data_IF_848272512575
#
_entry.id   IF_848272512575
#
_cell.length_a   1.000
_cell.length_b   1.000
_cell.length_c   1.000
_cell.angle_alpha   90.00
_cell.angle_beta   90.00
_cell.angle_gamma   90.00
#
_symmetry.space_group_name_H-M   'P 1'
#
loop_
_entity.id
_entity.type
_entity.pdbx_description
1 polymer ?
#
# COMPACT_ATOMS: atom_id res chain seq x y z
N UNK A 1 -3.56 41.98 15.02
CA UNK A 1 -4.08 40.84 16.02
C UNK A 1 -4.92 39.68 15.88
N UNK A 2 -3.46 38.68 14.98
CA UNK A 2 -4.80 38.03 14.11
C UNK A 2 -4.97 36.59 14.77
N UNK A 3 -6.75 36.38 14.84
CA UNK A 3 -6.89 34.96 15.90
C UNK A 3 -6.46 33.46 14.88
N UNK A 4 -6.13 33.20 15.92
CA UNK A 4 -5.70 31.58 16.00
C UNK A 4 -6.94 30.74 15.39
N UNK A 5 -6.69 30.29 14.48
CA UNK A 5 -7.38 28.80 13.86
C UNK A 5 -6.91 27.33 13.89
N UNK A 6 -6.20 27.11 14.69
CA UNK A 6 -5.52 25.57 14.91
C UNK A 6 -6.40 24.91 15.31
N UNK A 7 -7.44 24.05 14.80
CA UNK A 7 -7.97 23.39 15.63
C UNK A 7 -8.26 22.09 14.87
N UNK A 8 -7.67 21.37 15.36
CA UNK A 8 -7.76 19.71 15.17
C UNK A 8 -6.37 18.98 15.17
N UNK A 9 -5.66 18.72 16.54
CA UNK A 9 -4.75 17.46 16.31
C UNK A 9 -3.95 17.63 17.57
N UNK A 10 -5.30 17.31 18.96
CA UNK A 10 -4.63 17.49 20.40
C UNK A 10 -4.47 16.27 20.39
N UNK A 11 -3.46 15.37 20.64
CA UNK A 11 -3.29 14.08 21.21
C UNK A 11 -2.68 14.44 22.11
N UNK A 12 -4.17 13.63 23.11
CA UNK A 12 -3.18 13.69 24.59
C UNK A 12 -3.16 12.77 25.02
N UNK A 13 -1.68 12.44 25.51
CA UNK A 13 -1.66 11.17 26.23
C UNK A 13 -2.33 10.26 27.77
N UNK A 14 -2.55 9.68 27.80
CA UNK A 14 -3.08 8.76 28.87
C UNK A 14 -4.05 7.98 29.06
N UNK A 15 -3.91 6.43 29.36
CA UNK A 15 -4.66 5.88 30.05
C UNK A 15 -5.61 4.96 29.22
N UNK A 16 -5.76 3.90 29.39
CA UNK A 16 -6.49 2.46 29.20
C UNK A 16 -7.71 2.20 28.58
N UNK A 17 -8.16 1.67 27.92
CA UNK A 17 -9.43 0.84 27.65
C UNK A 17 -10.67 1.83 27.51
N UNK A 18 -11.40 2.31 26.18
CA UNK A 18 -12.46 1.94 25.84
C UNK A 18 -12.52 2.34 24.23
N UNK A 19 -13.36 1.88 23.31
CA UNK A 19 -13.26 1.94 21.68
C UNK A 19 -13.79 3.21 21.61
N UNK A 20 -13.07 4.06 20.71
CA UNK A 20 -14.08 4.56 19.53
C UNK A 20 -13.29 5.83 19.30
N UNK A 21 -12.41 5.53 18.28
CA UNK A 21 -12.23 6.93 17.59
C UNK A 21 -11.91 5.78 15.92
N UNK A 22 -13.30 5.91 15.58
CA UNK A 22 -13.56 4.73 14.22
C UNK A 22 -12.94 6.42 13.35
N UNK A 23 -12.06 6.49 13.24
CA UNK A 23 -11.48 7.65 11.57
C UNK A 23 -10.24 7.05 11.56
N UNK A 24 -10.37 6.27 10.56
CA UNK A 24 -9.71 5.76 9.17
C UNK A 24 -7.66 5.52 9.52
N UNK A 25 -7.86 4.78 10.82
CA UNK A 25 -6.51 3.90 11.18
C UNK A 25 -5.78 3.26 10.07
N UNK A 26 -4.90 3.65 9.90
CA UNK A 26 -3.88 2.66 8.59
C UNK A 26 -3.38 1.44 9.42
N UNK A 27 -3.41 0.40 8.28
CA UNK A 27 -3.02 -1.32 9.33
C UNK A 27 -2.46 -1.56 8.23
N UNK A 28 -1.34 -1.96 9.03
CA UNK A 28 -0.24 -2.65 7.92
C UNK A 28 -0.78 -4.10 8.55
N UNK A 29 0.13 -5.05 7.20
CA UNK A 29 -0.39 -6.46 6.85
C UNK A 29 0.73 -7.08 5.98
N UNK A 30 1.60 -8.18 6.78
CA UNK A 30 2.57 -9.10 5.84
C UNK A 30 1.38 -10.31 5.38
N UNK A 31 2.03 -9.91 3.79
CA UNK A 31 1.10 -10.58 3.36
C UNK A 31 2.47 -12.42 2.10
N UNK A 32 2.36 -13.06 2.37
CA UNK A 32 3.50 -14.34 1.83
C UNK A 32 2.61 -15.40 0.78
N UNK A 33 3.38 -16.08 0.18
CA UNK A 33 2.89 -17.09 -0.61
C UNK A 33 2.16 -17.29 -1.69
N UNK A 34 1.89 -16.30 -2.58
CA UNK A 34 1.60 -15.62 -3.71
C UNK A 34 2.48 -16.45 -4.47
N UNK A 35 2.65 -15.99 -6.13
CA UNK A 35 3.73 -16.64 -7.27
C UNK A 35 4.62 -15.36 -7.10
N UNK A 36 5.59 -15.86 -6.61
CA UNK A 36 6.90 -14.75 -6.94
C UNK A 36 7.73 -14.56 -8.17
N UNK A 37 6.89 -14.99 -9.16
CA UNK A 37 7.14 -15.06 -10.67
C UNK A 37 6.21 -13.92 -10.99
N UNK A 38 5.07 -13.67 -10.84
CA UNK A 38 4.46 -12.54 -11.06
C UNK A 38 5.19 -11.16 -11.61
N UNK A 39 4.57 -10.84 -12.36
CA UNK A 39 5.11 -9.09 -12.67
C UNK A 39 4.68 -8.42 -11.62
N UNK A 40 5.43 -7.54 -10.98
CA UNK A 40 4.84 -6.79 -9.67
C UNK A 40 3.38 -5.70 -10.10
N UNK A 41 3.17 -5.48 -11.35
CA UNK A 41 2.31 -4.55 -11.56
C UNK A 41 1.04 -5.44 -11.40
N UNK A 42 1.20 -6.30 -12.15
CA UNK A 42 0.08 -8.36 -11.72
C UNK A 42 -0.05 -8.53 -10.40
N UNK A 43 0.83 -8.43 -9.48
CA UNK A 43 0.49 -8.55 -8.04
C UNK A 43 0.12 -7.55 -7.51
N UNK A 44 0.54 -6.28 -7.64
CA UNK A 44 0.26 -4.88 -7.14
C UNK A 44 -1.55 -4.88 -7.31
N UNK A 45 -2.42 -4.89 -8.54
CA UNK A 45 -3.51 -5.15 -8.77
C UNK A 45 -4.24 -6.17 -8.27
N UNK A 46 -3.77 -7.61 -8.11
CA UNK A 46 -4.46 -8.46 -7.79
C UNK A 46 -4.40 -8.41 -6.23
N UNK A 47 -3.53 -7.58 -5.03
CA UNK A 47 -3.52 -7.63 -3.94
C UNK A 47 -4.29 -6.51 -3.43
N UNK A 48 -4.96 -5.50 -4.69
CA UNK A 48 -5.51 -4.70 -4.42
C UNK A 48 -6.92 -5.35 -4.56
N UNK A 49 -7.13 -5.83 -5.44
CA UNK A 49 -8.72 -6.62 -5.45
C UNK A 49 -9.06 -7.76 -4.31
N UNK A 50 -8.09 -8.12 -4.13
CA UNK A 50 -8.36 -9.41 -2.94
C UNK A 50 -8.50 -8.63 -1.62
N UNK A 51 -7.81 -7.91 -1.70
CA UNK A 51 -8.16 -7.23 -0.16
C UNK A 51 -9.38 -5.77 -0.21
N UNK A 52 -9.45 -5.75 -1.32
CA UNK A 52 -10.55 -4.22 -1.62
C UNK A 52 -12.38 -4.12 -0.40
N UNK A 53 -12.42 -5.78 0.00
CA UNK A 53 -13.54 -5.92 1.20
C UNK A 53 -12.81 -5.45 2.34
N UNK A 54 -11.71 -5.88 2.54
CA UNK A 54 -10.92 -5.16 3.96
C UNK A 54 -10.94 -3.94 4.38
N UNK A 55 -10.72 -3.03 3.13
CA UNK A 55 -10.31 -1.75 3.82
C UNK A 55 -10.02 -1.18 1.80
N UNK A 56 -9.58 0.25 2.06
CA UNK A 56 -9.16 0.79 0.99
C UNK A 56 -7.68 0.65 0.74
N UNK A 57 -7.46 -0.18 -0.14
CA UNK A 57 -5.45 -0.74 -0.38
C UNK A 57 -5.04 0.64 -0.99
N UNK A 58 -4.62 1.22 -0.07
CA UNK A 58 -3.64 2.78 0.03
C UNK A 58 -1.98 2.23 -0.72
N UNK A 59 -1.70 1.32 -0.46
CA UNK A 59 0.39 1.21 -0.87
C UNK A 59 0.07 -0.70 -0.47
N UNK A 60 1.22 -1.36 -1.50
CA UNK A 60 1.58 -2.27 -1.71
C UNK A 60 3.11 -2.16 -1.72
N UNK A 61 4.13 -2.60 -0.66
CA UNK A 61 5.34 -2.84 -0.88
C UNK A 61 5.71 -4.00 -0.94
N UNK A 62 6.25 -3.99 -2.14
CA UNK A 62 7.26 -5.47 -2.35
C UNK A 62 8.76 -4.98 -2.32
N UNK A 63 9.32 -5.51 -1.11
CA UNK A 63 11.01 -5.34 -0.87
C UNK A 63 11.57 -5.68 -1.91
N UNK A 64 12.47 -4.81 -2.49
CA UNK A 64 13.66 -5.52 -3.15
C UNK A 64 13.28 -5.45 -4.79
N UNK A 65 11.45 -4.88 -5.15
CA UNK A 65 10.72 -5.17 -6.68
C UNK A 65 11.78 -4.04 -7.22
N UNK A 66 12.41 -3.37 -6.71
CA UNK A 66 13.05 -2.01 -7.44
C UNK A 66 14.82 -2.37 -7.58
N UNK A 67 14.78 -3.68 -7.28
CA UNK A 67 16.70 -4.30 -7.25
C UNK A 67 16.77 -4.46 -8.89
N UNK A 68 17.98 -4.49 -9.06
CA UNK A 68 18.89 -4.40 -10.11
C UNK A 68 18.87 -6.59 -10.53
N UNK A 69 18.56 -6.98 -9.54
CA UNK A 69 19.03 -8.51 -9.15
C UNK A 69 17.64 -9.04 -9.78
N UNK A 70 17.80 -10.95 -10.12
CA UNK A 70 16.95 -11.47 -10.95
C UNK A 70 15.24 -11.24 -10.50
N UNK A 71 14.99 -11.79 -11.93
CA UNK A 71 13.64 -11.51 -11.83
C UNK A 71 12.54 -11.87 -10.85
N UNK A 72 12.84 -12.53 -9.43
CA UNK A 72 11.93 -12.85 -8.63
C UNK A 72 11.54 -11.60 -7.72
N UNK A 73 10.44 -11.57 -8.01
CA UNK A 73 9.59 -11.01 -6.53
C UNK A 73 10.14 -11.66 -5.22
N UNK A 74 10.14 -10.74 -4.44
CA UNK A 74 10.51 -11.54 -3.40
C UNK A 74 9.47 -12.06 -2.31
N UNK A 75 9.47 -13.01 -1.50
CA UNK A 75 8.06 -14.18 -0.95
C UNK A 75 7.49 -13.51 -0.19
N UNK A 76 7.15 -12.28 0.41
CA UNK A 76 6.31 -11.43 0.57
C UNK A 76 6.20 -9.72 0.40
N UNK A 77 5.41 -9.23 0.92
CA UNK A 77 4.79 -8.13 0.84
C UNK A 77 4.29 -7.37 2.11
N UNK A 78 4.33 -5.91 1.94
CA UNK A 78 3.48 -5.48 3.44
C UNK A 78 2.58 -4.62 2.37
N UNK A 79 1.27 -4.80 3.11
CA UNK A 79 0.15 -4.10 2.56
C UNK A 79 -0.68 -3.02 3.44
N UNK A 80 -0.98 -2.03 2.99
CA UNK A 80 -1.36 -0.91 3.88
C UNK A 80 -2.73 -0.66 3.49
N UNK A 81 -3.55 -0.77 4.58
CA UNK A 81 -5.02 -0.91 4.45
C UNK A 81 -5.66 0.10 5.37
N UNK A 82 -6.72 1.25 4.55
CA UNK A 82 -7.37 2.01 5.20
C UNK A 82 -8.81 1.48 5.79
N UNK A 83 -9.39 1.89 6.84
CA UNK A 83 -10.75 1.51 6.99
C UNK A 83 -10.63 0.57 8.35
N UNK A 84 -12.13 0.75 8.77
CA UNK A 84 -12.19 0.26 10.17
C UNK A 84 -12.42 -1.18 10.07
N UNK A 85 -11.38 -2.00 11.17
CA UNK A 85 -11.41 -3.28 10.91
C UNK A 85 -10.28 -4.02 9.92
N UNK A 86 -9.68 -3.06 9.31
CA UNK A 86 -9.34 -3.70 7.60
C UNK A 86 -8.60 -4.87 8.50
N UNK A 87 -7.33 -4.71 9.06
CA UNK A 87 -6.82 -5.97 9.83
C UNK A 87 -7.03 -6.85 9.82
N UNK A 88 -8.55 -7.27 10.97
CA UNK A 88 -9.16 -7.90 11.04
C UNK A 88 -9.61 -8.90 9.94
N UNK A 89 -10.57 -8.20 9.09
CA UNK A 89 -10.99 -8.55 7.60
C UNK A 89 -9.62 -9.19 7.16
N UNK A 90 -9.02 -8.63 6.71
CA UNK A 90 -7.61 -9.27 6.01
C UNK A 90 -6.83 -10.45 6.32
N UNK A 91 -6.97 -10.86 7.93
CA UNK A 91 -6.54 -11.81 8.86
C UNK A 91 -7.54 -12.91 8.27
N UNK A 92 -8.32 -12.63 8.26
CA UNK A 92 -9.89 -13.87 7.52
C UNK A 92 -9.54 -14.52 6.34
N UNK A 93 -8.52 -13.76 5.41
CA UNK A 93 -8.50 -13.82 4.17
C UNK A 93 -7.26 -14.84 4.39
N UNK A 94 -6.28 -15.17 5.52
CA UNK A 94 -5.23 -16.08 5.02
C UNK A 94 -5.61 -17.44 5.08
N UNK A 95 -4.92 -18.01 4.34
CA UNK A 95 -5.43 -19.35 3.73
C UNK A 95 -6.39 -19.18 2.57
N UNK A 96 -7.11 -18.32 1.99
CA UNK A 96 -7.54 -18.03 0.44
C UNK A 96 -6.56 -18.19 -0.44
N UNK A 97 -7.04 -18.59 -2.12
CA UNK A 97 -6.53 -18.28 -3.30
C UNK A 97 -6.69 -16.36 -3.58
N UNK A 98 -5.68 -15.75 -3.97
CA UNK A 98 -5.47 -14.92 -4.18
C UNK A 98 -5.93 -14.98 -6.06
N UNK A 99 -6.52 -14.20 -6.83
CA UNK A 99 -7.29 -14.17 -8.05
C UNK A 99 -5.95 -13.48 -8.78
N UNK A 100 -5.00 -13.90 -9.64
CA UNK A 100 -4.17 -13.17 -10.41
C UNK A 100 -5.00 -12.94 -11.70
N UNK A 101 -5.02 -11.16 -11.86
CA UNK A 101 -5.62 -10.07 -12.77
C UNK A 101 -4.03 -10.01 -13.79
N UNK A 102 -4.09 -11.00 -14.99
CA UNK A 102 -3.14 -10.45 -15.99
C UNK A 102 -3.80 -9.51 -16.51
N UNK A 103 -3.08 -7.67 -17.37
CA UNK A 103 -3.73 -7.10 -18.35
C UNK A 103 -3.10 -7.53 -19.44
N UNK A 104 -4.20 -8.63 -20.57
CA UNK A 104 -3.80 -9.00 -21.85
C UNK A 104 -3.14 -7.81 -22.91
N UNK A 105 -2.04 -7.57 -23.52
CA UNK A 105 -1.64 -6.93 -24.01
C UNK A 105 -2.09 -7.46 -25.89
N UNK A 106 -3.31 -6.70 -26.14
CA UNK A 106 -3.42 -6.62 -27.12
C UNK A 106 -4.53 -7.85 -27.69
N UNK A 107 -6.14 -7.69 -27.34
CA UNK A 107 -7.77 -8.35 -27.27
C UNK A 107 -8.42 -7.06 -27.11
N UNK A 108 -9.48 -7.42 -27.85
CA UNK A 108 -10.65 -6.70 -27.95
C UNK A 108 -11.02 -7.06 -26.46
N UNK A 109 -11.39 -6.15 -25.46
CA UNK A 109 -12.69 -6.32 -24.44
C UNK A 109 -12.85 -7.86 -23.81
N UNK A 110 -12.08 -8.79 -23.48
CA UNK A 110 -12.46 -9.61 -22.66
C UNK A 110 -11.28 -9.63 -21.78
N UNK A 111 -12.13 -9.01 -20.37
CA UNK A 111 -11.26 -9.48 -18.94
C UNK A 111 -10.92 -10.78 -18.77
N UNK A 112 -10.21 -11.27 -19.08
CA UNK A 112 -9.89 -12.85 -18.56
C UNK A 112 -9.87 -13.03 -17.00
N UNK A 113 -11.27 -12.71 -16.70
CA UNK A 113 -11.75 -13.47 -15.27
C UNK A 113 -11.95 -14.63 -15.22
N UNK A 114 -10.65 -15.30 -14.77
CA UNK A 114 -10.46 -16.18 -14.21
C UNK A 114 -11.42 -16.77 -13.05
N UNK A 115 -12.69 -16.59 -13.61
CA UNK A 115 -13.71 -17.44 -13.23
C UNK A 115 -13.91 -19.05 -13.14
N UNK A 116 -13.48 -19.67 -12.26
CA UNK A 116 -14.41 -20.71 -11.71
C UNK A 116 -14.16 -22.15 -12.52
N UNK A 117 -13.68 -22.19 -14.16
CA UNK A 117 -13.77 -23.11 -14.92
C UNK A 117 -12.42 -22.71 -15.94
N UNK A 118 -11.47 -24.06 -15.46
CA UNK A 118 -10.42 -24.08 -16.34
C UNK A 118 -9.14 -23.07 -16.62
N UNK A 119 -8.36 -23.97 -15.46
CA UNK A 119 -6.75 -24.06 -16.11
C UNK A 119 -7.00 -24.78 -17.11
N UNK A 120 -6.72 -24.61 -18.29
CA UNK A 120 -6.31 -25.18 -19.32
C UNK A 120 -4.43 -25.24 -19.03
N UNK A 121 -4.46 -26.14 -18.53
CA UNK A 121 -2.97 -26.88 -18.20
C UNK A 121 -2.35 -27.24 -19.57
N UNK A 122 -1.76 -26.33 -19.83
CA UNK A 122 -0.29 -27.11 -20.78
C UNK A 122 0.72 -28.50 -20.28
N UNK A 123 0.05 -29.28 -20.57
CA UNK A 123 0.43 -30.60 -20.29
C UNK A 123 1.94 -30.53 -19.63
N UNK A 124 2.19 -30.49 -18.13
CA UNK A 124 3.11 -30.15 -17.36
C UNK A 124 3.71 -29.65 -16.32
N UNK A 125 3.21 -30.61 -14.85
CA UNK A 125 3.33 -29.89 -13.73
C UNK A 125 2.21 -29.24 -13.37
N UNK A 126 1.59 -29.37 -11.70
CA UNK A 126 0.38 -29.21 -11.35
C UNK A 126 0.14 -27.97 -10.85
N UNK A 127 -0.83 -27.87 -10.77
CA UNK A 127 -1.41 -26.00 -10.53
C UNK A 127 -0.95 -26.24 -8.72
N UNK A 128 -0.34 -25.11 -8.49
CA UNK A 128 0.45 -24.31 -7.55
C UNK A 128 -0.71 -23.61 -7.14
N UNK A 129 -1.91 -23.81 -6.65
CA UNK A 129 -2.62 -23.00 -5.38
C UNK A 129 -1.66 -22.49 -4.97
N UNK A 130 -1.13 -20.96 -5.04
CA UNK A 130 -0.71 -20.40 -4.25
C UNK A 130 -1.98 -19.39 -2.91
N UNK A 131 -2.41 -20.49 -2.51
CA UNK A 131 -2.68 -20.04 -0.92
C UNK A 131 -1.62 -19.01 -0.22
N UNK A 132 -2.57 -17.58 -0.26
CA UNK A 132 -1.67 -16.60 0.62
C UNK A 132 -1.67 -16.83 2.01
N UNK A 133 -1.07 -16.57 2.91
CA UNK A 133 -1.07 -16.05 4.00
C UNK A 133 -0.95 -14.71 4.48
N UNK A 134 -1.70 -14.33 5.71
CA UNK A 134 -1.78 -13.03 5.96
C UNK A 134 -1.47 -13.01 7.34
N UNK A 135 -0.54 -12.15 7.96
CA UNK A 135 -0.01 -11.77 9.23
C UNK A 135 -0.41 -10.54 9.49
N UNK A 136 -0.44 -9.81 10.88
CA UNK A 136 -0.54 -8.70 11.42
C UNK A 136 0.99 -8.12 11.43
N UNK A 137 0.92 -6.69 10.90
CA UNK A 137 2.32 -6.38 10.94
C UNK A 137 2.15 -4.58 11.69
N UNK A 138 2.08 -4.61 12.56
CA UNK A 138 1.89 -3.54 12.92
C UNK A 138 2.99 -2.58 12.66
N UNK A 139 2.70 -1.04 12.92
CA UNK A 139 3.84 -0.01 12.89
C UNK A 139 4.26 -0.20 14.28
N UNK A 140 5.82 -0.08 13.99
CA UNK A 140 7.10 -0.17 15.39
C UNK A 140 7.34 -1.88 15.11
N UNK A 141 6.47 -2.90 14.72
CA UNK A 141 7.21 -4.10 14.88
C UNK A 141 8.49 -4.21 13.55
N UNK A 142 9.25 -4.93 14.21
CA UNK A 142 10.66 -4.81 14.22
C UNK A 142 11.45 -6.07 13.64
N UNK A 143 10.75 -7.04 13.60
CA UNK A 143 10.75 -8.50 13.67
C UNK A 143 11.41 -8.97 11.86
N UNK A 144 11.25 -7.96 11.34
CA UNK A 144 11.23 -7.86 9.49
C UNK A 144 12.61 -6.95 9.49
N UNK A 145 12.95 -6.70 10.19
CA UNK A 145 14.12 -5.28 9.90
C UNK A 145 15.52 -5.98 9.45
N UNK A 146 15.80 -7.29 9.86
CA UNK A 146 16.68 -7.93 9.26
C UNK A 146 17.03 -8.17 7.40
N UNK A 147 15.67 -8.87 7.78
CA UNK A 147 15.18 -9.24 6.12
C UNK A 147 14.69 -8.00 5.41
N UNK A 148 14.73 -6.94 5.69
CA UNK A 148 14.11 -5.79 4.84
C UNK A 148 15.52 -4.76 4.83
N UNK A 149 16.39 -5.22 5.91
CA UNK A 149 17.67 -3.66 5.50
C UNK A 149 18.22 -4.43 4.18
N UNK A 150 18.66 -5.35 3.90
CA UNK A 150 19.16 -5.02 2.79
C UNK A 150 18.84 -5.06 1.20
N UNK A 151 17.23 -4.38 0.92
CA UNK A 151 16.45 -4.08 0.48
C UNK A 151 16.44 -2.62 0.04
N UNK A 152 16.46 -2.08 1.59
CA UNK A 152 16.01 -0.45 1.98
C UNK A 152 16.96 0.24 1.27
N UNK A 153 18.02 0.04 0.92
CA UNK A 153 19.25 1.07 0.45
C UNK A 153 18.45 1.10 -0.86
N UNK A 154 17.91 0.10 -1.65
CA UNK A 154 17.45 0.49 -3.19
C UNK A 154 15.75 1.08 -2.89
N UNK A 155 15.40 0.47 -2.50
CA UNK A 155 13.60 0.97 -2.04
C UNK A 155 14.08 2.25 -1.70
N UNK A 156 14.90 3.33 -0.94
CA UNK A 156 15.35 4.17 -0.44
C UNK A 156 15.23 5.04 -1.27
N UNK A 157 16.12 4.59 -2.50
CA UNK A 157 16.14 5.56 -3.67
C UNK A 157 15.56 5.99 -4.78
N UNK A 158 14.21 4.62 -4.66
CA UNK A 158 12.84 5.28 -5.48
C UNK A 158 11.90 6.30 -5.42
N UNK A 159 11.32 6.50 -6.41
CA UNK A 159 10.18 7.61 -6.64
C UNK A 159 9.20 6.37 -5.97
N UNK A 160 7.86 7.10 -5.07
CA UNK A 160 6.12 6.74 -5.06
C UNK A 160 5.49 7.93 -5.34
N UNK A 161 4.19 7.37 -5.18
CA UNK A 161 3.35 8.18 -5.69
C UNK A 161 2.36 8.23 -4.61
N UNK A 162 2.30 9.41 -3.93
CA UNK A 162 0.81 9.08 -2.50
C UNK A 162 -0.04 10.22 -2.79
N UNK A 163 -1.41 9.33 -2.64
CA UNK A 163 -2.78 10.05 -3.23
C UNK A 163 -3.02 10.93 -1.37
N UNK A 164 -3.43 12.10 -2.09
CA UNK A 164 -3.67 12.92 -0.93
C UNK A 164 -4.90 13.44 -1.04
N UNK A 165 -6.10 13.18 -0.22
CA UNK A 165 -7.05 13.43 -0.06
C UNK A 165 -7.87 14.54 0.95
N UNK A 166 -8.93 15.64 1.21
CA UNK A 166 -9.30 16.13 2.77
C UNK A 166 -9.14 17.31 2.59
N UNK A 167 -7.64 17.41 1.94
CA UNK A 167 -6.80 19.17 2.02
C UNK A 167 -8.30 20.01 1.07
N UNK A 168 -8.91 21.24 1.85
CA UNK A 168 -9.44 22.44 1.67
C UNK A 168 -9.24 23.05 -0.22
N UNK A 169 -9.83 22.34 -0.61
CA UNK A 169 -10.41 22.44 -2.03
C UNK A 169 -10.34 24.21 -2.74
N UNK A 170 -11.15 25.15 -1.58
CA UNK A 170 -11.30 26.71 -1.77
C UNK A 170 -10.01 27.27 -1.72
N UNK A 171 -8.67 26.86 -1.47
CA UNK A 171 -7.90 27.39 -0.73
C UNK A 171 -6.82 27.56 -2.46
N UNK A 172 -6.29 28.34 -2.81
CA UNK A 172 -5.22 28.42 -3.86
C UNK A 172 -4.63 27.43 -4.12
N UNK A 173 -4.31 26.72 -5.38
CA UNK A 173 -3.47 26.02 -5.69
C UNK A 173 -2.12 25.61 -4.86
N UNK A 174 -1.27 27.15 -4.98
CA UNK A 174 -0.06 27.31 -4.77
C UNK A 174 0.05 27.21 -3.42
N UNK A 175 -0.96 27.73 -2.44
CA UNK A 175 -0.97 27.52 -0.70
C UNK A 175 -0.94 25.87 -0.39
N UNK A 176 -1.61 25.55 -1.21
CA UNK A 176 -2.11 24.17 -0.69
C UNK A 176 -0.79 23.15 -1.16
N UNK A 177 -0.12 23.49 -2.33
CA UNK A 177 1.19 23.26 -2.52
C UNK A 177 2.30 23.42 -1.87
N UNK A 178 2.31 24.14 -1.28
CA UNK A 178 3.56 24.71 -0.47
C UNK A 178 2.82 23.91 0.98
N UNK A 179 1.84 24.10 1.45
CA UNK A 179 1.50 22.93 2.79
C UNK A 179 1.84 21.60 2.81
N UNK A 180 1.38 21.06 2.05
CA UNK A 180 1.77 19.95 1.53
C UNK A 180 2.75 19.30 1.54
N UNK A 181 4.53 20.17 0.42
CA UNK A 181 5.49 20.23 0.17
C UNK A 181 6.22 20.04 2.09
N UNK A 182 5.60 21.18 2.80
CA UNK A 182 6.15 21.23 3.83
C UNK A 182 5.93 20.36 4.93
N UNK A 183 5.11 19.83 4.78
CA UNK A 183 4.38 18.79 5.67
C UNK A 183 4.84 17.08 5.19
N UNK A 184 5.26 16.90 3.77
CA UNK A 184 5.51 15.88 3.64
C UNK A 184 7.31 15.86 4.04
N UNK A 185 7.90 16.97 3.87
CA UNK A 185 9.06 16.93 3.89
C UNK A 185 9.59 17.30 5.63
N UNK A 186 8.45 16.86 6.18
CA UNK A 186 9.07 15.98 7.79
C UNK A 186 9.30 15.15 7.77
N UNK A 187 8.38 13.87 6.65
CA UNK A 187 8.58 12.36 6.61
C UNK A 187 10.06 12.35 5.81
N UNK A 188 10.82 13.30 5.05
CA UNK A 188 11.60 12.48 4.09
C UNK A 188 11.72 13.50 2.69
N UNK A 189 12.53 13.28 1.79
CA UNK A 189 12.41 14.02 0.54
C UNK A 189 11.27 13.41 -0.24
N UNK A 190 11.03 14.66 -0.89
CA UNK A 190 10.01 15.01 -1.62
C UNK A 190 10.22 15.70 -2.99
N UNK A 191 9.88 15.16 -3.62
CA UNK A 191 9.97 15.30 -5.73
C UNK A 191 9.58 15.98 -5.83
N UNK A 192 8.32 15.81 -5.93
CA UNK A 192 7.12 16.82 -6.59
C UNK A 192 5.69 16.93 -5.93
N UNK A 193 5.27 17.91 -5.88
CA UNK A 193 3.71 18.03 -5.11
C UNK A 193 2.99 18.59 -6.64
N UNK A 194 1.82 17.95 -6.78
CA UNK A 194 0.64 18.77 -7.84
C UNK A 194 -0.75 18.60 -7.44
N UNK A 195 -1.81 19.45 -7.46
CA UNK A 195 -2.66 19.76 -6.43
C UNK A 195 -3.70 19.74 -7.63
N UNK A 196 -4.73 18.81 -7.60
CA UNK A 196 -5.92 18.88 -8.41
C UNK A 196 -7.14 19.01 -7.20
N UNK A 197 -8.17 19.33 -7.92
CA UNK A 197 -9.28 20.17 -6.95
C UNK A 197 -10.01 18.85 -6.43
N UNK A 198 -9.51 17.73 -6.46
CA UNK A 198 -10.26 16.42 -4.92
C UNK A 198 -9.06 15.80 -4.56
N UNK A 199 -7.92 15.36 -5.09
CA UNK A 199 -7.10 14.53 -4.77
C UNK A 199 -5.49 15.63 -5.16
N UNK A 200 -4.74 15.47 -4.39
CA UNK A 200 -2.99 15.96 -4.69
C UNK A 200 -2.47 14.72 -4.15
N UNK A 201 -1.08 14.67 -5.63
CA UNK A 201 -0.19 13.95 -5.90
C UNK A 201 0.95 14.14 -4.94
N UNK A 202 1.41 13.54 -4.20
CA UNK A 202 3.02 13.44 -3.56
C UNK A 202 3.82 12.43 -3.74
N UNK A 203 5.14 13.11 -4.64
CA UNK A 203 6.28 11.87 -4.64
C UNK A 203 6.85 11.69 -3.94
N UNK A 204 6.76 11.42 -2.60
CA UNK A 204 8.02 10.97 -2.03
C UNK A 204 9.49 10.08 -2.38
N UNK A 205 10.52 10.22 -2.29
CA UNK A 205 11.55 9.24 -2.65
C UNK A 205 11.68 8.20 -1.22
N UNK A 206 11.71 7.46 -1.66
CA UNK A 206 12.07 5.74 -0.48
C UNK A 206 10.79 5.66 -0.10
N UNK A 207 10.98 4.11 0.65
CA UNK A 207 10.56 3.66 1.01
C UNK A 207 9.66 3.75 2.58
N UNK A 208 10.94 4.24 3.22
CA UNK A 208 10.95 5.17 4.97
C UNK A 208 10.44 6.45 4.75
N UNK A 209 10.28 7.32 3.53
CA UNK A 209 9.23 8.69 3.67
C UNK A 209 7.72 8.46 3.87
N UNK A 210 7.48 7.17 2.73
CA UNK A 210 6.14 6.49 2.60
C UNK A 210 6.01 6.08 4.20
N UNK A 211 6.61 4.86 4.74
CA UNK A 211 6.30 4.16 6.21
C UNK A 211 5.94 5.67 7.25
N UNK A 212 6.70 7.15 7.19
CA UNK A 212 6.77 8.29 8.22
C UNK A 212 5.40 9.13 8.06
N UNK A 213 4.87 8.50 7.06
CA UNK A 213 3.74 9.47 5.49
C UNK A 213 2.62 8.86 6.33
N UNK A 214 2.71 7.79 6.48
CA UNK A 214 1.06 6.92 6.82
C UNK A 214 0.96 6.99 8.30
#
# INVERSE_FOLDING_TARGET
MDGSAIKGLELNEGGDACIRESSGMISRIYVQGYDTWLHPHDLVISMRKHFASCGDVIHVYIPGCFSTAPRELNRFALVYLRGEGAEEKALKLSGSNMIVVVRGEGAQENALILTRTNMIFAKGEGARTNMIVVKAYPFGANDLDSELAPMRDADNRHLYLMGVRGYESTLHVDYVKDLLMKHFSECGRIFHVSVGPRLAIVSPVGQDTVDKAL
#
